data_IF_057784067182
#
_entry.id   IF_057784067182
#
_cell.length_a   1.000
_cell.length_b   1.000
_cell.length_c   1.000
_cell.angle_alpha   90.00
_cell.angle_beta   90.00
_cell.angle_gamma   90.00
#
_symmetry.space_group_name_H-M   'P 1'
#
loop_
_entity.id
_entity.type
_entity.pdbx_description
1 polymer ?
#
# COMPACT_ATOMS: atom_id res chain seq x y z
N UNK A 1 -33.48 42.92 17.57
CA UNK A 1 -33.08 41.72 17.90
C UNK A 1 -32.84 40.50 16.51
N UNK A 2 -31.38 41.02 15.97
CA UNK A 2 -31.01 40.03 15.41
C UNK A 2 -30.60 38.46 15.70
N UNK A 3 -31.15 37.84 15.79
CA UNK A 3 -30.19 36.42 16.00
C UNK A 3 -29.26 36.31 15.66
N UNK A 4 -28.08 36.41 15.98
CA UNK A 4 -26.86 35.67 15.77
C UNK A 4 -27.04 34.28 15.45
N UNK A 5 -27.12 34.03 14.37
CA UNK A 5 -26.95 32.40 13.91
C UNK A 5 -25.56 32.31 13.57
N UNK A 6 -25.37 31.42 15.22
CA UNK A 6 -24.60 31.06 15.83
C UNK A 6 -23.39 30.02 14.98
N UNK A 7 -22.51 30.82 14.12
CA UNK A 7 -21.84 29.98 12.76
C UNK A 7 -21.67 29.02 13.68
N UNK A 8 -22.22 27.46 13.21
CA UNK A 8 -21.35 26.32 13.83
C UNK A 8 -20.22 25.64 13.59
N UNK A 9 -19.37 26.94 12.20
CA UNK A 9 -17.85 26.66 12.12
C UNK A 9 -16.76 27.31 13.44
N UNK A 10 -17.44 27.71 14.42
CA UNK A 10 -16.51 28.50 16.05
C UNK A 10 -16.32 27.71 16.93
N UNK A 11 -16.49 26.42 16.71
CA UNK A 11 -16.10 25.79 17.99
C UNK A 11 -15.73 23.91 17.33
N UNK A 12 -15.05 23.55 18.04
CA UNK A 12 -14.10 22.57 17.82
C UNK A 12 -14.65 21.36 17.33
N UNK A 13 -15.85 21.12 17.79
CA UNK A 13 -16.73 20.37 17.28
C UNK A 13 -17.03 19.61 15.29
N UNK A 14 -16.57 20.87 14.64
CA UNK A 14 -16.74 21.35 13.45
C UNK A 14 -15.45 20.22 13.13
N UNK A 15 -14.02 20.24 13.79
CA UNK A 15 -12.69 19.58 13.16
C UNK A 15 -13.14 17.99 13.61
N UNK A 16 -13.53 17.80 15.10
CA UNK A 16 -13.99 16.40 14.86
C UNK A 16 -15.13 15.64 13.91
N UNK A 17 -15.96 16.52 13.60
CA UNK A 17 -16.68 15.82 12.96
C UNK A 17 -16.36 15.38 11.03
N UNK A 18 -15.37 16.09 10.84
CA UNK A 18 -14.94 16.42 9.23
C UNK A 18 -13.73 15.09 9.33
N UNK A 19 -12.96 14.58 10.78
CA UNK A 19 -12.20 13.62 10.71
C UNK A 19 -12.70 11.98 10.57
N UNK A 20 -14.60 12.23 10.82
CA UNK A 20 -14.92 11.16 10.24
C UNK A 20 -16.51 10.98 8.66
N UNK A 21 -15.96 11.86 8.11
CA UNK A 21 -16.38 12.00 6.49
C UNK A 21 -16.82 10.76 6.17
N UNK A 22 -16.33 9.37 6.11
CA UNK A 22 -16.70 8.30 5.71
C UNK A 22 -18.37 7.55 6.21
N UNK A 23 -18.15 7.49 6.92
CA UNK A 23 -19.10 7.65 8.44
C UNK A 23 -20.68 8.92 8.23
N UNK A 24 -20.34 10.02 7.89
CA UNK A 24 -21.01 11.46 7.93
C UNK A 24 -21.58 10.87 6.02
N UNK A 25 -21.03 10.99 5.11
CA UNK A 25 -21.04 10.17 4.06
C UNK A 25 -22.63 9.06 4.09
N UNK A 26 -21.59 8.03 4.46
CA UNK A 26 -22.76 6.67 4.98
C UNK A 26 -23.61 7.22 5.45
N UNK A 27 -24.21 8.09 6.73
CA UNK A 27 -25.52 8.23 7.12
C UNK A 27 -26.17 9.18 5.95
N UNK A 28 -25.64 10.00 5.03
CA UNK A 28 -26.17 10.93 4.17
C UNK A 28 -26.61 9.85 2.97
N UNK A 29 -25.98 8.71 2.69
CA UNK A 29 -26.85 8.20 1.65
C UNK A 29 -27.72 7.74 1.88
N UNK A 30 -28.02 7.29 3.62
CA UNK A 30 -29.08 6.27 3.95
C UNK A 30 -29.23 4.96 4.11
N UNK A 31 -27.48 4.39 3.96
CA UNK A 31 -26.86 3.07 3.58
C UNK A 31 -26.62 2.75 4.67
N UNK A 32 -27.46 3.35 6.12
CA UNK A 32 -27.42 2.85 7.72
C UNK A 32 -28.59 1.79 7.94
N UNK A 33 -28.30 0.75 9.00
CA UNK A 33 -28.64 -0.18 8.95
C UNK A 33 -30.12 0.43 9.92
N UNK A 34 -31.18 -0.39 9.93
CA UNK A 34 -32.31 -0.17 10.24
C UNK A 34 -32.96 -0.37 11.25
N UNK A 35 -31.62 -0.35 12.34
CA UNK A 35 -31.82 0.00 13.83
C UNK A 35 -31.51 0.65 14.90
N UNK A 36 -31.06 1.85 14.18
CA UNK A 36 -31.04 3.56 14.63
C UNK A 36 -32.03 4.24 14.49
N UNK A 37 -33.15 3.96 15.07
CA UNK A 37 -34.31 5.09 15.58
C UNK A 37 -34.24 6.06 15.51
N UNK A 38 -32.78 7.08 15.15
CA UNK A 38 -32.84 8.42 15.59
C UNK A 38 -32.68 9.32 13.93
N UNK A 39 -31.83 8.11 13.13
CA UNK A 39 -31.05 7.67 11.81
C UNK A 39 -32.75 7.80 10.89
N UNK A 40 -33.58 6.77 11.10
CA UNK A 40 -34.74 6.80 10.57
C UNK A 40 -35.66 7.95 10.27
N UNK A 41 -35.72 8.89 11.31
CA UNK A 41 -36.52 9.80 11.68
C UNK A 41 -35.89 10.79 11.11
N UNK A 42 -34.55 11.23 10.98
CA UNK A 42 -33.74 11.99 10.31
C UNK A 42 -33.70 11.68 8.88
N UNK A 43 -34.17 10.68 8.59
CA UNK A 43 -33.93 10.37 6.93
C UNK A 43 -35.33 10.61 6.58
N UNK A 44 -36.30 10.56 7.26
CA UNK A 44 -37.87 10.51 6.63
C UNK A 44 -38.24 12.14 6.61
N UNK A 45 -37.37 13.15 7.56
CA UNK A 45 -37.37 14.30 7.23
C UNK A 45 -36.49 15.26 6.22
N UNK A 46 -36.41 14.24 5.41
CA UNK A 46 -35.76 14.76 4.04
C UNK A 46 -34.52 15.90 4.33
N UNK A 47 -33.74 15.74 4.84
CA UNK A 47 -32.86 16.56 5.14
C UNK A 47 -31.65 17.03 4.31
N UNK A 48 -30.68 17.96 3.88
CA UNK A 48 -30.06 17.29 2.91
C UNK A 48 -28.47 17.01 3.62
N UNK A 49 -28.45 17.21 5.12
CA UNK A 49 -27.19 16.24 5.59
C UNK A 49 -27.54 16.03 6.58
N UNK A 50 -28.33 14.54 6.68
CA UNK A 50 -28.69 14.08 8.17
C UNK A 50 -27.47 13.72 8.91
N UNK A 51 -26.16 13.61 8.45
CA UNK A 51 -25.22 13.50 9.99
C UNK A 51 -25.22 14.69 10.45
N UNK A 52 -24.79 16.20 9.86
CA UNK A 52 -24.62 16.94 10.75
C UNK A 52 -25.62 16.99 11.63
N UNK A 53 -27.10 17.53 11.69
CA UNK A 53 -28.10 17.20 12.21
C UNK A 53 -27.64 16.30 13.43
N UNK A 54 -27.66 15.20 12.95
CA UNK A 54 -27.27 13.48 14.13
C UNK A 54 -26.19 14.40 14.86
N UNK A 55 -25.20 14.69 14.44
CA UNK A 55 -24.27 15.28 15.30
C UNK A 55 -24.65 15.77 16.49
N UNK A 56 -25.32 17.54 15.74
CA UNK A 56 -25.34 18.36 16.69
C UNK A 56 -26.24 17.58 17.78
N UNK A 57 -27.27 17.07 17.50
CA UNK A 57 -28.86 16.51 17.92
C UNK A 57 -28.49 15.64 18.83
N UNK A 58 -27.62 14.60 18.56
CA UNK A 58 -27.25 13.59 19.87
C UNK A 58 -25.78 13.64 19.26
N UNK A 59 -25.15 13.82 20.42
CA UNK A 59 -23.32 13.48 20.06
C UNK A 59 -23.40 12.04 20.44
N UNK A 60 -23.95 11.55 21.90
CA UNK A 60 -24.02 10.80 22.22
C UNK A 60 -24.54 9.10 21.56
N UNK A 61 -25.21 9.32 20.66
CA UNK A 61 -26.14 8.26 20.10
C UNK A 61 -24.95 8.25 18.59
N UNK A 62 -24.59 9.82 18.10
CA UNK A 62 -23.78 9.36 16.80
C UNK A 62 -22.56 8.96 17.00
N UNK A 63 -21.67 9.12 18.79
CA UNK A 63 -20.95 8.41 18.90
C UNK A 63 -20.85 6.83 18.95
N UNK A 64 -21.87 6.11 19.55
CA UNK A 64 -22.34 5.24 19.65
C UNK A 64 -22.46 4.38 17.69
N UNK A 65 -23.35 4.61 17.03
CA UNK A 65 -23.38 4.75 16.02
C UNK A 65 -22.12 4.59 14.65
N UNK A 66 -21.03 4.89 15.47
CA UNK A 66 -19.57 5.43 14.89
C UNK A 66 -19.54 4.04 15.23
N UNK A 67 -18.92 4.17 16.60
CA UNK A 67 -18.76 2.88 16.75
C UNK A 67 -19.28 1.37 16.10
N UNK A 68 -20.35 1.21 16.24
CA UNK A 68 -21.20 0.25 15.64
C UNK A 68 -20.40 -0.04 13.72
N UNK A 69 -20.63 1.06 13.45
CA UNK A 69 -20.32 1.40 11.81
C UNK A 69 -18.62 1.12 11.73
N UNK A 70 -17.72 1.38 12.56
CA UNK A 70 -16.14 1.38 12.59
C UNK A 70 -15.99 -0.52 12.82
N UNK A 71 -16.55 -0.89 13.53
CA UNK A 71 -16.96 -2.64 14.05
C UNK A 71 -17.25 -3.57 12.52
N UNK A 72 -18.37 -3.02 12.05
CA UNK A 72 -18.82 -3.50 11.09
C UNK A 72 -18.30 -3.65 9.91
N UNK A 73 -17.44 -2.20 9.45
CA UNK A 73 -16.60 -1.83 8.07
C UNK A 73 -15.27 -2.68 8.58
N UNK A 74 -14.78 -2.77 9.72
CA UNK A 74 -13.59 -3.75 9.81
C UNK A 74 -13.85 -5.04 9.23
N UNK A 75 -15.24 -6.13 9.75
CA UNK A 75 -14.98 -6.85 9.28
C UNK A 75 -15.64 -7.53 7.72
N UNK A 76 -16.46 -6.61 7.47
CA UNK A 76 -16.11 -6.63 6.05
C UNK A 76 -14.77 -6.65 5.27
N UNK A 77 -13.68 -5.32 5.34
CA UNK A 77 -13.04 -4.88 4.42
C UNK A 77 -11.39 -6.22 5.16
N UNK A 78 -11.50 -6.92 6.29
CA UNK A 78 -10.47 -7.43 6.64
C UNK A 78 -10.93 -9.17 6.35
N UNK A 79 -12.24 -9.16 5.55
CA UNK A 79 -12.74 -9.86 4.79
C UNK A 79 -13.04 -11.23 6.04
N UNK A 80 -13.75 -11.25 6.94
CA UNK A 80 -14.39 -12.24 7.79
C UNK A 80 -15.20 -13.52 6.99
N UNK A 81 -16.09 -12.48 6.24
CA UNK A 81 -16.80 -13.75 5.74
C UNK A 81 -15.99 -15.14 4.46
N UNK A 82 -14.86 -14.44 4.28
CA UNK A 82 -13.84 -14.94 3.03
C UNK A 82 -13.40 -16.12 3.83
N UNK A 83 -12.86 -15.44 5.35
CA UNK A 83 -12.01 -16.63 5.94
C UNK A 83 -13.22 -17.41 6.62
N UNK A 84 -14.43 -17.32 7.04
CA UNK A 84 -15.48 -18.53 7.64
C UNK A 84 -16.02 -19.24 6.52
N UNK A 85 -16.05 -18.96 4.87
CA UNK A 85 -16.20 -19.04 3.64
C UNK A 85 -15.32 -20.43 3.22
N UNK A 86 -14.00 -19.74 3.28
CA UNK A 86 -12.82 -20.64 2.95
C UNK A 86 -12.12 -21.97 4.14
N UNK A 87 -12.67 -21.34 5.28
CA UNK A 87 -11.59 -22.19 6.25
C UNK A 87 -12.85 -22.83 7.41
N UNK A 88 -14.19 -22.73 7.16
CA UNK A 88 -14.90 -23.21 8.02
C UNK A 88 -15.60 -22.25 9.25
N UNK A 89 -16.16 -22.72 9.83
CA UNK A 89 -16.53 -21.33 11.07
C UNK A 89 -15.80 -21.16 12.47
N UNK A 90 -14.99 -22.34 12.53
CA UNK A 90 -13.71 -22.63 13.93
C UNK A 90 -12.68 -21.70 13.57
N UNK A 91 -11.83 -22.66 12.09
CA UNK A 91 -10.71 -21.74 11.64
C UNK A 91 -10.81 -20.68 10.98
N UNK A 92 -12.24 -20.42 10.89
CA UNK A 92 -12.22 -18.95 9.81
C UNK A 92 -12.22 -17.97 10.78
N UNK A 93 -12.93 -18.10 11.77
CA UNK A 93 -12.90 -17.02 12.89
C UNK A 93 -11.37 -16.91 13.10
N UNK A 94 -10.83 -17.45 13.60
CA UNK A 94 -9.33 -17.93 14.04
C UNK A 94 -8.36 -16.88 12.96
N UNK A 95 -8.27 -17.51 11.70
CA UNK A 95 -7.97 -16.56 11.10
C UNK A 95 -8.07 -14.86 10.39
N UNK A 96 -9.72 -14.94 10.52
CA UNK A 96 -10.16 -13.64 10.75
C UNK A 96 -9.55 -12.57 11.87
N UNK A 97 -9.52 -13.06 13.16
CA UNK A 97 -8.97 -12.93 14.29
C UNK A 97 -7.65 -12.53 14.37
N UNK A 98 -6.89 -13.29 13.92
CA UNK A 98 -5.20 -13.03 13.78
C UNK A 98 -5.44 -11.64 12.34
N UNK A 99 -6.03 -11.79 11.14
CA UNK A 99 -5.62 -10.77 10.28
C UNK A 99 -6.19 -9.04 11.42
N UNK A 100 -7.26 -9.14 11.95
CA UNK A 100 -7.71 -8.19 12.61
C UNK A 100 -6.64 -7.73 13.78
N UNK A 101 -5.93 -8.63 14.46
CA UNK A 101 -4.74 -8.38 15.22
C UNK A 101 -3.88 -7.57 14.40
N UNK A 102 -3.44 -8.10 13.39
CA UNK A 102 -1.64 -7.88 12.94
C UNK A 102 -2.58 -6.54 12.00
N UNK A 103 -3.80 -6.51 11.72
CA UNK A 103 -4.14 -4.70 11.12
C UNK A 103 -3.96 -3.74 12.10
N UNK A 104 -4.67 -4.54 13.75
CA UNK A 104 -4.10 -3.41 15.01
C UNK A 104 -2.98 -3.19 14.99
N UNK A 105 -2.09 -3.88 15.12
CA UNK A 105 -0.74 -3.70 14.72
C UNK A 105 0.23 -2.46 13.99
N UNK A 106 -0.56 -3.05 12.73
CA UNK A 106 0.08 -1.43 11.39
C UNK A 106 -0.66 -0.55 12.46
N UNK A 107 -2.21 -0.14 12.70
CA UNK A 107 -2.47 0.96 13.30
C UNK A 107 -1.62 1.55 14.33
N UNK A 108 -0.98 0.70 15.30
CA UNK A 108 -0.06 1.32 16.72
C UNK A 108 1.18 1.62 15.53
N UNK A 109 1.52 1.18 14.61
CA UNK A 109 2.75 1.70 13.85
C UNK A 109 2.21 3.08 12.91
N UNK A 110 1.32 2.98 12.54
CA UNK A 110 1.62 4.31 12.01
C UNK A 110 1.01 5.57 12.51
N UNK A 111 0.40 5.80 13.77
CA UNK A 111 0.31 6.41 15.12
C UNK A 111 1.57 6.52 15.54
N UNK A 112 2.54 5.80 15.56
CA UNK A 112 3.80 5.93 15.85
C UNK A 112 4.71 6.58 14.84
N UNK A 113 4.00 7.07 13.72
CA UNK A 113 4.69 7.96 12.48
C UNK A 113 5.86 6.77 12.22
N UNK A 114 6.33 5.35 11.91
CA UNK A 114 7.45 4.56 11.97
C UNK A 114 7.20 3.82 10.74
N UNK A 115 6.09 3.78 10.11
CA UNK A 115 5.99 3.33 9.02
C UNK A 115 6.62 3.79 7.51
N UNK A 116 6.95 3.31 7.03
CA UNK A 116 7.57 3.95 5.54
C UNK A 116 6.96 2.78 4.70
N UNK A 117 6.06 3.42 3.79
CA UNK A 117 5.45 2.35 2.57
C UNK A 117 6.27 2.02 1.47
N UNK A 118 6.61 0.63 1.09
CA UNK A 118 7.22 0.14 -0.28
C UNK A 118 6.11 -0.75 -1.39
N UNK A 119 6.02 0.45 -1.99
CA UNK A 119 5.22 0.29 -2.74
C UNK A 119 6.23 -0.29 -4.20
N UNK A 120 5.10 -1.62 -4.77
CA UNK A 120 5.64 -2.18 -5.87
C UNK A 120 4.30 -2.03 -7.00
N UNK A 121 4.72 -2.74 -8.12
CA UNK A 121 4.31 -2.81 -9.59
C UNK A 121 3.04 -2.65 -9.90
N UNK A 122 1.90 -3.56 -8.09
CA UNK A 122 0.64 -3.90 -8.63
C UNK A 122 -0.26 -2.44 -8.15
N UNK A 123 0.50 -1.45 -7.16
CA UNK A 123 -0.42 -0.41 -7.35
C UNK A 123 -0.96 0.20 -8.92
N UNK A 124 0.53 0.58 -9.65
CA UNK A 124 0.59 0.98 -11.01
C UNK A 124 -0.67 0.39 -11.88
N UNK A 125 -1.14 -0.56 -11.57
CA UNK A 125 -1.61 -1.47 -12.84
C UNK A 125 -3.17 -0.91 -12.99
N UNK A 126 -3.71 -0.47 -12.05
CA UNK A 126 -5.45 0.24 -12.26
C UNK A 126 -4.93 1.72 -13.17
N UNK A 127 -3.48 2.04 -13.02
CA UNK A 127 -3.50 3.53 -13.61
C UNK A 127 -2.86 3.29 -15.17
N UNK A 128 -2.76 1.88 -15.57
CA UNK A 128 -2.62 1.41 -16.85
C UNK A 128 -1.05 1.27 -17.17
N UNK A 129 -0.08 0.75 -15.88
CA UNK A 129 0.73 0.46 -16.13
C UNK A 129 0.78 -1.35 -15.97
N UNK A 130 2.00 -2.18 -16.65
CA UNK A 130 1.93 -3.63 -16.35
C UNK A 130 2.76 -3.90 -15.26
N UNK A 131 2.21 -4.98 -14.52
CA UNK A 131 3.22 -5.80 -13.48
C UNK A 131 4.71 -5.96 -14.31
N UNK A 132 5.81 -6.27 -13.38
CA UNK A 132 6.72 -6.35 -14.14
C UNK A 132 6.58 -7.83 -14.79
N UNK A 133 6.47 -8.88 -13.99
CA UNK A 133 5.99 -9.96 -14.43
C UNK A 133 5.43 -9.95 -15.89
N UNK A 134 4.33 -9.35 -15.82
CA UNK A 134 3.44 -9.23 -16.73
C UNK A 134 4.42 -8.42 -18.32
N UNK A 135 5.04 -7.70 -17.87
CA UNK A 135 5.54 -7.07 -19.02
C UNK A 135 7.41 -7.97 -19.68
N UNK A 136 7.57 -8.61 -18.68
CA UNK A 136 8.38 -9.72 -19.08
C UNK A 136 7.69 -10.83 -19.85
N UNK A 137 6.32 -11.16 -19.25
CA UNK A 137 5.79 -12.16 -20.24
C UNK A 137 5.51 -11.75 -21.51
N UNK A 138 5.08 -10.57 -21.71
CA UNK A 138 5.35 -10.09 -23.32
C UNK A 138 6.27 -9.82 -23.90
N UNK A 139 6.79 -9.31 -23.67
CA UNK A 139 8.10 -9.11 -24.04
C UNK A 139 8.77 -10.57 -24.59
N UNK A 140 9.22 -11.44 -23.43
CA UNK A 140 9.71 -12.49 -24.19
C UNK A 140 9.16 -13.74 -24.80
N UNK A 141 7.29 -13.13 -24.86
CA UNK A 141 6.60 -13.68 -26.38
C UNK A 141 7.22 -13.10 -27.69
N UNK A 142 7.73 -11.93 -27.74
CA UNK A 142 7.92 -11.14 -28.89
C UNK A 142 9.73 -11.78 -29.06
N UNK A 143 10.59 -12.06 -28.13
CA UNK A 143 11.90 -12.98 -28.11
C UNK A 143 11.39 -13.97 -28.59
N UNK A 144 10.78 -14.44 -28.92
CA UNK A 144 10.00 -15.98 -29.07
C UNK A 144 10.50 -17.10 -28.07
N UNK A 145 10.70 -16.91 -26.80
CA UNK A 145 10.50 -17.30 -25.86
C UNK A 145 9.37 -18.32 -25.58
N UNK A 146 9.41 -19.61 -25.44
CA UNK A 146 8.13 -20.75 -25.67
C UNK A 146 7.07 -19.87 -24.23
N UNK A 147 6.08 -19.62 -24.18
CA UNK A 147 4.84 -19.37 -22.92
C UNK A 147 4.89 -20.60 -22.05
N UNK A 148 5.38 -21.43 -22.00
CA UNK A 148 5.05 -22.44 -21.24
C UNK A 148 6.87 -21.84 -20.05
N UNK A 149 7.58 -21.93 -20.87
CA UNK A 149 9.17 -21.74 -20.14
C UNK A 149 9.15 -20.51 -19.37
N UNK A 150 8.43 -19.18 -20.05
CA UNK A 150 8.08 -18.37 -19.41
C UNK A 150 7.00 -17.97 -18.24
N UNK A 151 6.29 -18.84 -18.14
CA UNK A 151 5.50 -19.17 -16.91
C UNK A 151 6.69 -19.58 -16.17
N UNK A 152 7.18 -20.67 -16.24
CA UNK A 152 7.69 -21.10 -15.12
C UNK A 152 9.27 -20.73 -14.49
N UNK A 153 9.94 -19.37 -15.82
CA UNK A 153 10.57 -18.77 -15.15
C UNK A 153 10.01 -17.64 -14.04
N UNK A 154 9.28 -17.16 -14.26
CA UNK A 154 8.05 -16.02 -13.44
C UNK A 154 7.68 -16.42 -12.27
N UNK A 155 7.39 -18.20 -12.53
CA UNK A 155 6.97 -18.72 -10.73
C UNK A 155 8.09 -19.10 -10.04
N UNK A 156 9.31 -19.40 -10.84
CA UNK A 156 10.54 -18.97 -9.88
C UNK A 156 11.27 -17.87 -9.37
N UNK A 157 10.44 -16.96 -10.15
CA UNK A 157 11.25 -15.30 -9.85
C UNK A 157 12.56 -15.18 -10.91
N UNK A 158 12.46 -16.12 -11.32
CA UNK A 158 13.74 -15.97 -12.63
C UNK A 158 13.82 -14.71 -13.70
N UNK A 159 13.07 -13.48 -13.13
CA UNK A 159 13.14 -12.82 -13.77
C UNK A 159 14.42 -11.86 -14.64
N UNK A 160 15.33 -12.09 -14.13
CA UNK A 160 16.81 -11.90 -14.44
C UNK A 160 17.04 -12.72 -16.16
N UNK A 161 16.94 -14.23 -16.03
CA UNK A 161 16.69 -15.03 -16.68
C UNK A 161 16.11 -15.11 -17.99
N UNK A 162 14.95 -14.41 -17.69
CA UNK A 162 14.21 -13.62 -18.99
C UNK A 162 14.86 -12.73 -19.44
N UNK A 163 15.04 -11.77 -18.79
CA UNK A 163 15.75 -9.98 -19.61
C UNK A 163 16.98 -10.52 -19.96
N UNK A 164 18.02 -11.26 -19.86
CA UNK A 164 18.84 -12.15 -20.39
C UNK A 164 18.93 -12.63 -21.48
N UNK A 165 17.65 -13.17 -21.79
CA UNK A 165 17.36 -14.14 -23.01
C UNK A 165 16.54 -13.44 -23.68
N UNK A 166 16.05 -11.85 -23.73
CA UNK A 166 15.36 -11.10 -24.58
C UNK A 166 16.75 -10.08 -25.38
N UNK A 167 17.14 -9.75 -24.10
CA UNK A 167 18.67 -9.06 -24.71
C UNK A 167 19.29 -9.91 -25.32
N UNK A 168 19.77 -11.04 -25.49
CA UNK A 168 19.83 -11.80 -26.70
C UNK A 168 19.76 -12.43 -27.66
N UNK A 169 18.31 -12.02 -27.59
CA UNK A 169 17.54 -11.89 -29.08
C UNK A 169 16.90 -10.68 -29.76
N UNK A 170 16.99 -9.69 -29.33
CA UNK A 170 16.61 -8.23 -29.36
C UNK A 170 17.76 -7.50 -29.55
N UNK A 171 18.82 -7.56 -28.35
CA UNK A 171 20.00 -6.26 -28.07
C UNK A 171 19.32 -5.34 -26.82
N UNK A 172 20.36 -5.11 -26.35
CA UNK A 172 19.45 -4.33 -25.08
C UNK A 172 19.13 -3.02 -25.37
N UNK A 173 19.61 -2.54 -26.62
CA UNK A 173 18.84 -1.61 -26.57
C UNK A 173 17.52 -1.60 -26.91
N UNK A 174 16.64 -2.31 -27.80
CA UNK A 174 15.60 -2.30 -28.30
C UNK A 174 14.82 -2.77 -26.46
N UNK A 175 15.37 -3.69 -25.98
CA UNK A 175 14.78 -4.04 -24.77
C UNK A 175 14.61 -2.99 -23.88
N UNK A 176 15.73 -1.80 -23.52
CA UNK A 176 15.79 -0.54 -23.06
C UNK A 176 14.72 0.08 -23.44
N UNK A 177 14.38 0.10 -24.79
CA UNK A 177 13.74 1.47 -25.75
C UNK A 177 12.11 0.98 -25.14
N UNK A 178 11.22 -0.40 -25.42
CA UNK A 178 10.23 -0.98 -25.34
C UNK A 178 9.67 -0.38 -23.64
N UNK A 179 10.38 -0.61 -22.82
CA UNK A 179 10.57 -0.60 -21.49
C UNK A 179 10.07 0.86 -21.41
N UNK A 180 11.03 1.79 -22.17
CA UNK A 180 10.51 3.33 -22.10
C UNK A 180 8.96 3.56 -22.44
N UNK A 181 9.10 2.93 -24.39
CA UNK A 181 7.59 3.00 -24.49
C UNK A 181 6.35 2.75 -23.61
N UNK A 182 6.72 2.16 -22.72
CA UNK A 182 5.21 1.45 -21.58
C UNK A 182 5.10 2.19 -20.73
N UNK A 183 6.33 2.53 -20.24
CA UNK A 183 6.36 3.44 -18.87
C UNK A 183 6.41 5.05 -18.78
N UNK A 184 7.40 5.28 -19.97
CA UNK A 184 7.07 7.05 -20.29
C UNK A 184 5.75 7.67 -20.51
N UNK A 185 4.29 6.60 -20.69
CA UNK A 185 2.74 7.04 -20.57
C UNK A 185 2.48 7.93 -19.47
N UNK A 186 1.71 8.39 -19.61
CA UNK A 186 0.65 9.46 -19.04
C UNK A 186 -0.57 8.16 -18.15
N UNK A 187 -0.48 7.77 -16.97
CA UNK A 187 -1.16 6.57 -16.33
C UNK A 187 -2.62 7.92 -15.44
N UNK A 188 -3.39 6.92 -15.28
CA UNK A 188 -4.44 8.03 -14.66
C UNK A 188 -4.49 7.48 -12.82
N UNK A 189 -4.07 8.22 -12.32
CA UNK A 189 -4.35 8.02 -10.72
C UNK A 189 -5.91 7.79 -10.34
N UNK A 190 -5.60 6.62 -9.49
CA UNK A 190 -6.44 5.75 -8.72
C UNK A 190 -6.63 6.15 -7.14
N UNK A 191 -7.89 6.31 -7.00
CA UNK A 191 -7.78 6.29 -5.54
C UNK A 191 -7.12 5.46 -4.10
N UNK A 192 -6.29 4.31 -4.72
CA UNK A 192 -5.45 3.88 -3.81
C UNK A 192 -4.13 5.00 -4.07
N UNK A 193 -3.73 5.36 -5.26
CA UNK A 193 -2.39 6.16 -4.89
C UNK A 193 -2.86 7.58 -4.37
N UNK A 194 -4.00 8.02 -4.41
CA UNK A 194 -4.39 9.27 -3.13
C UNK A 194 -4.46 8.52 -1.97
N UNK A 195 -4.87 7.45 -1.16
CA UNK A 195 -4.87 7.33 0.06
C UNK A 195 -3.48 6.93 0.43
N UNK A 196 -2.52 6.24 -0.42
CA UNK A 196 -1.17 6.60 -0.24
C UNK A 196 -0.63 7.76 0.02
N UNK A 197 -0.75 8.71 -0.54
CA UNK A 197 -0.29 10.24 -0.30
C UNK A 197 -0.82 10.75 0.72
N UNK A 198 -2.25 10.24 1.15
CA UNK A 198 -3.27 11.04 2.30
C UNK A 198 -2.22 10.42 3.70
N UNK A 199 -1.81 9.35 3.68
CA UNK A 199 -1.63 8.64 4.54
C UNK A 199 0.03 8.69 4.96
N UNK A 200 0.96 8.91 3.80
CA UNK A 200 2.15 9.08 4.10
C UNK A 200 2.73 10.02 3.61
N UNK A 201 3.54 10.85 4.12
CA UNK A 201 3.70 12.31 3.98
C UNK A 201 5.50 12.84 3.66
N UNK A 202 5.88 11.55 5.07
CA UNK A 202 7.59 11.40 4.83
C UNK A 202 8.05 11.11 3.63
N UNK A 203 8.53 9.73 4.06
CA UNK A 203 9.24 8.69 2.96
C UNK A 203 8.40 7.74 2.09
N UNK A 204 8.17 7.78 1.21
CA UNK A 204 7.87 6.64 0.20
C UNK A 204 8.82 5.76 -0.44
N UNK A 205 9.17 4.35 -0.65
CA UNK A 205 10.19 3.37 -1.39
C UNK A 205 9.47 3.01 -2.81
N UNK A 206 10.08 2.99 -3.38
CA UNK A 206 9.27 2.29 -4.43
C UNK A 206 10.36 1.53 -5.53
N UNK A 207 9.89 0.15 -6.36
CA UNK A 207 10.94 -0.25 -7.43
C UNK A 207 10.35 -0.14 -8.66
N UNK A 208 9.17 0.80 -9.01
CA UNK A 208 8.10 1.20 -9.98
C UNK A 208 9.09 2.38 -10.49
N UNK A 209 8.77 2.07 -11.96
CA UNK A 209 9.40 3.50 -13.04
C UNK A 209 8.41 4.51 -13.38
N UNK A 210 7.39 3.80 -13.20
CA UNK A 210 5.95 5.22 -13.31
C UNK A 210 6.05 6.40 -12.64
N UNK A 211 5.64 7.58 -13.06
CA UNK A 211 5.53 8.32 -12.23
C UNK A 211 4.14 9.10 -11.32
N UNK A 212 3.44 7.60 -11.12
CA UNK A 212 2.10 7.23 -10.70
C UNK A 212 1.90 8.44 -9.05
N UNK A 213 2.84 8.20 -8.66
CA UNK A 213 3.08 8.74 -7.10
C UNK A 213 3.31 9.71 -6.72
N UNK A 214 4.31 10.23 -7.94
CA UNK A 214 4.79 11.81 -7.53
C UNK A 214 3.56 12.66 -8.52
N UNK A 215 2.47 12.00 -9.30
CA UNK A 215 1.61 12.69 -10.09
C UNK A 215 0.80 13.32 -8.83
N UNK A 216 0.53 12.29 -7.54
CA UNK A 216 -0.83 12.45 -6.84
C UNK A 216 -0.22 13.87 -5.74
N UNK A 217 1.24 14.13 -6.01
CA UNK A 217 1.99 15.18 -5.23
C UNK A 217 2.09 16.35 -5.73
N UNK A 218 1.44 16.59 -7.33
CA UNK A 218 1.83 17.53 -8.10
C UNK A 218 0.32 18.40 -8.17
N UNK A 219 0.47 19.03 -7.07
CA UNK A 219 -0.94 19.88 -6.78
C UNK A 219 -1.33 21.36 -7.42
N UNK A 220 0.13 21.73 -8.05
CA UNK A 220 0.29 22.86 -9.16
C UNK A 220 1.15 24.35 -7.79
N UNK A 221 1.87 23.88 -6.89
CA UNK A 221 2.19 24.51 -6.02
C UNK A 221 4.15 24.06 -6.22
N UNK A 222 5.16 24.76 -5.91
CA UNK A 222 6.46 24.21 -6.80
C UNK A 222 6.38 22.91 -5.17
N UNK A 223 6.66 21.89 -6.64
CA UNK A 223 7.04 20.75 -6.29
C UNK A 223 7.42 20.17 -4.69
N UNK A 224 5.81 19.76 -3.88
CA UNK A 224 6.03 19.24 -2.62
C UNK A 224 6.45 17.47 -2.57
N UNK A 225 6.77 17.62 -3.42
CA UNK A 225 7.79 15.62 -3.96
C UNK A 225 9.00 16.50 -4.42
N UNK A 226 9.99 15.00 -3.92
CA UNK A 226 11.49 15.12 -3.97
C UNK A 226 11.87 13.31 -5.06
N UNK A 227 12.23 13.31 -5.95
CA UNK A 227 12.29 12.05 -6.11
C UNK A 227 13.76 11.53 -6.13
N UNK A 228 14.24 10.61 -5.49
CA UNK A 228 15.34 10.13 -5.18
C UNK A 228 15.47 8.64 -6.12
N UNK A 229 17.08 9.10 -6.65
CA UNK A 229 17.56 7.59 -7.28
C UNK A 229 17.88 6.51 -6.35
N UNK A 230 17.46 4.86 -6.69
CA UNK A 230 18.36 4.30 -5.65
C UNK A 230 19.62 4.35 -5.47
N UNK A 231 20.77 4.78 -6.24
CA UNK A 231 21.91 4.99 -6.25
C UNK A 231 22.38 6.10 -5.22
N UNK A 232 21.49 7.12 -5.30
CA UNK A 232 21.15 8.14 -4.10
C UNK A 232 20.33 7.90 -3.22
N UNK A 233 20.21 7.39 -2.42
CA UNK A 233 19.08 6.63 -1.70
C UNK A 233 18.96 7.12 -0.33
N UNK A 234 20.56 7.74 0.14
CA UNK A 234 21.01 8.09 0.43
C UNK A 234 21.39 9.41 1.35
N UNK A 235 20.87 10.56 0.05
CA UNK A 235 21.09 11.89 0.16
C UNK A 235 19.87 12.13 1.06
N UNK A 236 20.07 13.36 1.55
CA UNK A 236 19.25 14.22 2.64
C UNK A 236 17.80 14.19 1.93
N UNK A 237 16.91 13.86 2.47
CA UNK A 237 15.41 14.50 2.50
C UNK A 237 15.31 16.16 2.66
N UNK A 238 14.88 16.71 1.30
CA UNK A 238 14.61 18.38 1.49
C UNK A 238 13.20 18.41 2.42
N UNK A 239 13.38 19.67 3.08
CA UNK A 239 12.54 19.72 4.73
C UNK A 239 10.98 20.09 3.73
N UNK A 240 9.83 20.00 4.21
CA UNK A 240 9.02 20.15 3.76
C UNK A 240 8.54 19.19 2.49
N UNK A 241 9.10 18.57 1.93
CA UNK A 241 8.95 17.42 1.01
C UNK A 241 8.48 15.86 1.33
N UNK A 242 7.61 15.53 0.40
CA UNK A 242 7.55 14.00 0.84
C UNK A 242 8.33 13.46 -0.10
N UNK A 243 9.59 12.45 0.08
CA UNK A 243 10.66 11.68 -0.51
C UNK A 243 9.85 10.67 -1.03
N UNK A 244 9.95 10.53 -2.47
CA UNK A 244 9.75 9.19 -3.22
C UNK A 244 11.14 8.71 -3.51
N UNK A 245 11.79 7.26 -3.06
CA UNK A 245 13.13 6.76 -2.96
C UNK A 245 12.60 5.47 -4.61
N UNK A 246 12.91 5.91 -5.58
CA UNK A 246 12.86 4.78 -6.49
C UNK A 246 14.30 4.36 -6.68
N UNK A 247 14.08 2.95 -6.19
CA UNK A 247 15.13 1.75 -6.01
C UNK A 247 15.67 1.78 -7.49
N UNK A 248 15.13 1.29 -8.27
CA UNK A 248 15.60 1.26 -9.81
C UNK A 248 15.55 1.99 -10.52
N UNK A 249 15.28 3.40 -10.50
CA UNK A 249 15.50 4.33 -10.89
C UNK A 249 14.18 5.26 -11.45
N UNK A 250 14.02 6.49 -12.37
CA UNK A 250 12.67 6.65 -12.55
C UNK A 250 12.30 7.24 -14.72
N UNK A 251 11.75 6.80 -14.84
CA UNK A 251 11.74 6.65 -16.25
C UNK A 251 11.74 8.26 -17.01
N UNK A 252 11.89 9.25 -16.34
CA UNK A 252 12.28 10.77 -16.95
C UNK A 252 13.82 10.39 -17.00
N UNK A 253 14.58 9.40 -16.61
CA UNK A 253 15.66 9.53 -16.46
C UNK A 253 16.19 7.98 -17.57
N UNK A 254 15.83 7.23 -18.29
CA UNK A 254 15.76 6.14 -18.56
C UNK A 254 17.60 5.64 -18.71
N UNK A 255 18.34 6.29 -18.90
CA UNK A 255 19.94 5.92 -18.80
C UNK A 255 20.39 6.44 -17.16
N UNK A 256 19.45 6.40 -16.13
CA UNK A 256 19.22 5.92 -14.60
C UNK A 256 19.19 4.71 -14.04
N UNK A 257 18.00 4.06 -15.18
CA UNK A 257 17.13 2.97 -14.81
C UNK A 257 17.99 1.64 -14.68
N UNK A 258 17.69 0.60 -13.76
CA UNK A 258 17.86 -0.33 -13.27
C UNK A 258 16.93 -1.61 -14.23
N UNK A 259 17.25 -1.82 -15.44
CA UNK A 259 16.86 -2.42 -16.50
C UNK A 259 16.93 -3.86 -16.62
N UNK A 260 18.52 -3.75 -17.72
CA UNK A 260 19.07 -5.38 -17.65
C UNK A 260 19.79 -6.07 -17.04
N UNK A 261 20.13 -7.10 -17.00
CA UNK A 261 21.04 -8.25 -15.88
C UNK A 261 22.23 -7.39 -15.88
N UNK A 262 22.97 -6.68 -16.64
CA UNK A 262 24.45 -6.18 -16.32
C UNK A 262 23.92 -4.89 -14.90
N UNK A 263 23.10 -4.37 -15.48
CA UNK A 263 22.59 -3.22 -14.87
C UNK A 263 22.50 -3.56 -13.13
N UNK A 264 21.54 -4.95 -13.19
CA UNK A 264 21.38 -5.38 -11.70
C UNK A 264 22.25 -6.31 -11.08
N UNK A 265 23.82 -6.39 -12.23
CA UNK A 265 24.95 -7.48 -11.37
C UNK A 265 25.64 -5.73 -10.83
N UNK A 266 25.73 -4.74 -11.63
CA UNK A 266 26.43 -3.26 -11.15
C UNK A 266 25.91 -2.88 -9.65
N UNK A 267 24.92 -3.02 -10.06
CA UNK A 267 23.38 -2.20 -8.63
C UNK A 267 23.55 -3.22 -7.59
N UNK A 268 23.49 -4.69 -7.40
CA UNK A 268 23.26 -5.51 -6.25
C UNK A 268 24.60 -6.04 -5.90
N UNK A 269 25.85 -6.32 -7.00
CA UNK A 269 26.46 -7.69 -6.86
C UNK A 269 26.18 -8.46 -7.63
N UNK A 270 27.32 -9.28 -8.72
CA UNK A 270 27.05 -9.81 -9.83
C UNK A 270 26.80 -11.46 -9.07
N UNK A 271 27.49 -11.72 -8.07
CA UNK A 271 28.02 -13.46 -7.50
C UNK A 271 27.17 -13.28 -6.43
N UNK A 272 27.27 -12.62 -5.61
CA UNK A 272 26.36 -12.08 -4.34
C UNK A 272 26.23 -10.90 -4.16
N UNK A 273 25.38 -10.14 -3.00
CA UNK A 273 25.44 -9.22 -2.70
C UNK A 273 26.41 -8.37 -2.12
N UNK A 274 26.63 -7.08 -2.68
CA UNK A 274 27.30 -6.23 -2.39
C UNK A 274 26.74 -4.93 -1.63
N UNK A 275 26.72 -4.97 -0.14
CA UNK A 275 25.98 -4.15 1.11
C UNK A 275 27.00 -3.06 1.12
N UNK A 276 28.52 -3.08 0.19
CA UNK A 276 28.74 -1.45 0.29
C UNK A 276 28.07 -0.66 -1.09
N UNK A 277 27.34 -1.26 -2.32
CA UNK A 277 27.07 -0.86 -3.45
C UNK A 277 25.57 0.06 -2.52
N UNK A 278 25.71 1.81 -3.18
CA UNK A 278 24.41 2.22 -3.14
C UNK A 278 22.78 1.73 -2.39
N UNK A 279 22.59 0.50 -3.55
CA UNK A 279 21.43 0.23 -3.09
C UNK A 279 21.15 -0.88 -1.91
N UNK A 280 22.34 -1.94 -2.40
CA UNK A 280 22.20 -2.83 -1.37
C UNK A 280 22.12 -1.72 0.51
N UNK A 281 22.79 -1.12 0.42
CA UNK A 281 23.30 -0.38 1.67
C UNK A 281 21.72 0.55 1.98
N UNK A 282 21.38 1.21 0.97
CA UNK A 282 19.77 2.12 1.60
C UNK A 282 18.91 0.92 1.86
N UNK A 283 18.77 -0.31 1.44
CA UNK A 283 17.90 -0.80 1.51
C UNK A 283 17.90 -1.47 2.92
N UNK A 284 19.61 -1.73 3.42
CA UNK A 284 19.52 -2.27 4.73
C UNK A 284 19.44 -1.19 5.82
N UNK A 285 19.07 0.04 5.34
CA UNK A 285 19.16 0.92 6.55
C UNK A 285 17.65 1.15 6.63
N UNK A 286 16.87 1.38 5.68
CA UNK A 286 15.31 0.86 5.77
C UNK A 286 15.02 -0.16 6.73
N UNK A 287 15.15 -1.43 6.05
CA UNK A 287 14.88 -3.07 6.48
C UNK A 287 15.66 -2.34 8.22
N UNK A 288 16.09 -1.94 8.41
CA UNK A 288 16.56 -2.15 10.10
C UNK A 288 16.27 -1.54 10.40
N UNK A 289 15.93 0.50 10.12
CA UNK A 289 15.66 1.19 11.00
C UNK A 289 13.87 1.31 10.94
N UNK A 290 13.33 1.05 10.19
CA UNK A 290 11.90 1.59 10.12
C UNK A 290 10.82 0.49 9.61
N UNK A 291 9.49 0.14 9.92
CA UNK A 291 8.86 -0.75 10.07
C UNK A 291 8.47 -0.31 8.53
N UNK A 292 8.53 -1.22 7.49
CA UNK A 292 8.06 -1.24 6.39
C UNK A 292 6.66 -1.77 6.00
N UNK A 293 6.07 -1.14 5.17
CA UNK A 293 4.26 -2.04 4.39
C UNK A 293 4.44 -1.83 3.35
N UNK A 294 4.22 -3.36 2.89
CA UNK A 294 5.16 -3.37 1.65
C UNK A 294 3.37 -3.40 0.97
N UNK A 295 3.46 -2.88 -0.05
CA UNK A 295 1.43 -3.00 -1.40
C UNK A 295 2.17 -3.49 -2.36
N UNK A 296 1.15 -3.53 -3.28
CA UNK A 296 1.72 -4.19 -4.47
C UNK A 296 2.44 -5.24 -4.83
N UNK A 297 3.60 -5.47 -4.13
CA UNK A 297 4.64 -6.11 -3.87
C UNK A 297 4.67 -7.44 -3.88
N UNK A 298 5.30 -8.46 -4.98
CA UNK A 298 4.99 -9.71 -5.30
C UNK A 298 5.86 -10.98 -3.87
N UNK A 299 6.53 -10.10 -3.38
CA UNK A 299 7.59 -10.41 -1.97
C UNK A 299 8.19 -11.85 -2.32
N UNK A 300 8.54 -11.92 -3.86
CA UNK A 300 8.81 -13.11 -4.21
C UNK A 300 10.34 -13.73 -3.97
N UNK A 301 10.98 -13.38 -5.26
CA UNK A 301 12.45 -13.31 -5.31
C UNK A 301 13.29 -12.45 -6.36
N UNK A 302 12.65 -11.53 -6.37
CA UNK A 302 14.00 -10.37 -6.93
C UNK A 302 14.78 -10.20 -5.81
N UNK A 303 15.39 -8.92 -6.78
CA UNK A 303 16.76 -8.28 -5.58
C UNK A 303 17.12 -8.13 -4.34
N UNK A 304 15.75 -6.84 -4.78
CA UNK A 304 15.48 -6.56 -2.92
C UNK A 304 14.77 -7.30 -1.99
N UNK A 305 13.80 -8.33 -1.91
CA UNK A 305 13.65 -9.35 -1.27
C UNK A 305 14.74 -10.18 -1.03
N UNK A 306 15.91 -10.64 -1.96
CA UNK A 306 17.34 -10.99 -1.33
C UNK A 306 17.97 -10.43 -0.81
N UNK A 307 18.22 -9.16 -0.75
CA UNK A 307 18.57 -8.04 -0.22
C UNK A 307 17.79 -8.05 1.42
N UNK A 308 16.67 -8.33 1.35
CA UNK A 308 15.90 -8.54 2.67
C UNK A 308 16.24 -9.87 3.67
N UNK A 309 16.25 -10.51 3.00
CA UNK A 309 16.49 -12.07 3.42
C UNK A 309 17.91 -11.99 3.86
N UNK A 310 18.71 -11.97 3.47
CA UNK A 310 19.90 -11.39 3.87
C UNK A 310 19.94 -10.47 5.07
N UNK A 311 19.54 -9.49 5.11
CA UNK A 311 20.07 -8.48 6.46
C UNK A 311 18.77 -8.90 7.26
N UNK A 312 17.81 -9.91 7.14
CA UNK A 312 17.05 -10.46 8.26
C UNK A 312 17.70 -11.56 8.82
N UNK A 313 18.23 -12.31 8.19
CA UNK A 313 19.63 -13.61 8.62
C UNK A 313 20.73 -12.99 9.44
N UNK A 314 21.10 -11.91 8.75
CA UNK A 314 22.41 -11.00 9.60
C UNK A 314 21.56 -10.53 11.32
N UNK A 315 20.78 -9.89 10.79
CA UNK A 315 20.32 -8.93 12.27
C UNK A 315 19.76 -9.95 13.59
N UNK A 316 19.08 -11.24 13.23
CA UNK A 316 18.30 -12.00 13.81
C UNK A 316 16.68 -11.36 14.45
N UNK A 317 16.30 -11.87 15.39
CA UNK A 317 14.83 -11.88 15.60
C UNK A 317 14.82 -10.14 16.82
N UNK A 318 15.77 -10.84 17.45
CA UNK A 318 15.99 -9.24 18.63
C UNK A 318 15.65 -7.89 18.44
N UNK A 319 16.34 -8.03 16.99
CA UNK A 319 16.74 -6.23 16.60
C UNK A 319 16.36 -6.27 15.50
N UNK A 320 15.14 -6.74 14.68
CA UNK A 320 14.67 -6.43 13.51
C UNK A 320 13.19 -6.03 13.34
N UNK A 321 12.95 -4.68 12.79
CA UNK A 321 11.38 -4.38 12.99
C UNK A 321 10.42 -5.14 12.51
N UNK A 322 9.59 -5.13 13.19
CA UNK A 322 7.85 -5.67 12.56
C UNK A 322 7.83 -4.77 11.39
N UNK A 323 8.06 -5.92 10.19
CA UNK A 323 7.36 -5.35 8.95
C UNK A 323 6.31 -5.29 8.77
N UNK A 324 5.53 -5.62 7.68
CA UNK A 324 3.71 -5.23 7.20
C UNK A 324 3.48 -5.44 5.80
N UNK A 325 2.64 -6.51 5.63
CA UNK A 325 2.43 -6.70 3.73
C UNK A 325 0.60 -6.61 4.01
N UNK A 326 0.16 -5.82 2.42
CA UNK A 326 -1.32 -6.11 2.30
C UNK A 326 -1.16 -7.27 1.18
N UNK A 327 -1.26 -8.26 1.34
CA UNK A 327 -1.55 -9.20 0.25
C UNK A 327 -2.41 -10.21 0.04
N UNK A 328 -2.64 -10.80 -1.50
CA UNK A 328 -3.78 -11.67 -1.79
C UNK A 328 -3.34 -13.10 -0.78
N UNK A 329 -4.38 -13.71 -0.05
CA UNK A 329 -4.92 -14.72 0.02
C UNK A 329 -4.50 -15.79 -0.85
N UNK A 330 -3.39 -16.74 -0.44
CA UNK A 330 -3.72 -17.69 -1.35
C UNK A 330 -5.41 -18.48 -1.46
N UNK A 331 -5.76 -19.03 -2.10
CA UNK A 331 -6.95 -20.18 -2.37
C UNK A 331 -6.61 -21.26 -1.78
N UNK A 332 -6.07 -22.01 -2.01
CA UNK A 332 -5.49 -23.46 -1.40
C UNK A 332 -4.91 -22.89 0.06
N UNK A 333 -6.22 -23.68 0.92
CA UNK A 333 -5.44 -23.41 2.66
C UNK A 333 -4.27 -23.59 2.65
N UNK A 334 -3.47 -24.78 2.42
CA UNK A 334 -2.04 -25.46 2.64
C UNK A 334 -0.86 -24.10 2.02
N UNK A 335 -1.64 -23.42 1.05
CA UNK A 335 -0.73 -22.74 0.42
C UNK A 335 -0.89 -21.57 1.25
N UNK A 336 -2.14 -21.02 1.63
CA UNK A 336 -1.80 -20.14 2.23
C UNK A 336 -1.25 -20.04 3.83
N UNK A 337 -1.31 -21.06 4.05
CA UNK A 337 -0.37 -21.34 5.76
C UNK A 337 1.06 -21.35 5.56
N UNK A 338 1.62 -22.17 4.31
CA UNK A 338 2.77 -22.17 3.86
C UNK A 338 2.98 -20.44 3.60
N UNK A 339 2.38 -19.35 3.08
CA UNK A 339 2.97 -18.34 2.16
C UNK A 339 2.62 -17.56 3.46
N UNK A 340 2.02 -17.53 4.75
CA UNK A 340 2.06 -17.04 6.28
C UNK A 340 3.12 -17.43 6.92
N UNK A 341 3.39 -18.47 6.89
CA UNK A 341 4.77 -18.91 7.73
C UNK A 341 6.13 -18.31 6.95
N UNK A 342 5.99 -18.56 5.70
CA UNK A 342 7.07 -17.78 4.98
C UNK A 342 7.24 -16.16 5.47
N UNK A 343 6.03 -15.54 5.25
CA UNK A 343 6.19 -13.99 5.66
C UNK A 343 6.87 -13.96 7.13
N UNK A 344 6.05 -14.46 7.97
CA UNK A 344 6.53 -14.52 9.30
C UNK A 344 7.88 -14.89 9.70
N UNK A 345 8.59 -15.80 8.87
CA UNK A 345 10.26 -15.86 8.82
C UNK A 345 10.58 -14.61 8.33
N UNK A 346 10.30 -13.86 7.62
CA UNK A 346 10.99 -13.10 7.08
C UNK A 346 10.67 -11.74 7.99
N UNK A 347 10.42 -11.65 9.28
CA UNK A 347 9.48 -10.89 10.12
C UNK A 347 8.15 -9.88 9.22
N UNK A 348 8.02 -10.48 8.63
CA UNK A 348 6.49 -9.65 7.66
C UNK A 348 5.10 -10.20 8.11
N UNK A 349 4.85 -9.35 8.43
CA UNK A 349 2.80 -9.50 9.11
C UNK A 349 2.41 -9.19 7.99
N UNK A 350 1.39 -10.22 7.65
CA UNK A 350 0.59 -10.21 6.06
C UNK A 350 -0.76 -9.61 6.67
N UNK A 351 -1.30 -8.62 6.23
CA UNK A 351 -3.12 -8.47 6.38
C UNK A 351 -3.12 -8.76 4.87
N UNK A 352 -4.37 -10.30 5.05
CA UNK A 352 -4.59 -10.78 3.73
C UNK A 352 -5.89 -9.94 3.17
N UNK A 353 -6.45 -10.33 1.82
CA UNK A 353 -7.77 -9.70 1.33
C UNK A 353 -7.44 -10.78 0.11
N UNK A 354 -8.64 -11.30 -0.15
CA UNK A 354 -9.40 -12.50 -1.27
C UNK A 354 -8.08 -12.02 -2.37
N UNK A 355 -8.28 -13.18 -3.00
CA UNK A 355 -7.30 -13.02 -4.33
C UNK A 355 -8.16 -12.42 -5.38
N UNK A 356 -7.36 -11.29 -6.14
CA UNK A 356 -8.07 -10.51 -7.13
C UNK A 356 -9.27 -9.67 -6.75
N UNK A 357 -9.44 -9.37 -5.77
CA UNK A 357 -10.59 -8.15 -4.82
C UNK A 357 -9.34 -7.25 -4.46
N UNK A 358 -8.86 -6.33 -5.78
CA UNK A 358 -7.52 -5.37 -5.40
C UNK A 358 -8.23 -3.88 -4.50
N UNK A 359 -9.42 -4.03 -4.94
CA UNK A 359 -10.13 -3.12 -4.38
C UNK A 359 -10.13 -2.56 -2.90
N UNK A 360 -10.13 -3.77 -2.22
CA UNK A 360 -9.50 -4.24 -0.46
C UNK A 360 -8.50 -3.70 -0.13
N UNK A 361 -7.44 -3.06 -1.11
CA UNK A 361 -6.22 -2.96 -0.43
C UNK A 361 -6.82 -1.36 -0.28
N UNK A 362 -7.06 -0.40 -1.55
CA UNK A 362 -7.40 0.88 -1.16
C UNK A 362 -8.77 0.45 0.25
N UNK A 363 -9.65 0.01 0.55
CA UNK A 363 -10.35 -0.11 1.27
C UNK A 363 -9.74 0.18 2.93
N UNK A 364 -8.44 -1.08 2.94
CA UNK A 364 -7.92 -1.39 3.98
C UNK A 364 -7.02 0.00 4.58
N UNK A 365 -6.27 0.23 3.31
CA UNK A 365 -5.71 2.02 3.85
C UNK A 365 -6.97 3.18 4.18
N UNK A 366 -7.79 2.78 3.69
CA UNK A 366 -8.95 3.98 3.89
C UNK A 366 -9.53 3.88 5.26
N UNK A 367 -9.75 2.33 6.18
CA UNK A 367 -10.12 2.22 7.08
C UNK A 367 -8.83 2.43 8.05
N UNK A 368 -7.97 2.07 7.67
CA UNK A 368 -6.84 2.69 8.42
C UNK A 368 -6.47 4.20 8.98
N UNK A 369 -6.55 5.08 8.22
CA UNK A 369 -6.64 6.21 8.29
C UNK A 369 -8.16 7.16 9.13
N UNK A 370 -9.12 6.14 8.93
CA UNK A 370 -10.14 6.32 9.75
C UNK A 370 -9.91 5.67 11.44
N UNK A 371 -9.16 4.74 11.27
CA UNK A 371 -8.79 4.03 12.69
C UNK A 371 -7.52 5.51 13.59
N UNK A 372 -6.98 5.94 12.63
CA UNK A 372 -6.18 7.00 13.12
C UNK A 372 -6.46 8.16 13.04
N UNK A 373 -7.98 8.51 12.85
CA UNK A 373 -8.88 9.33 13.16
C UNK A 373 -9.25 9.58 14.25
N UNK A 374 -9.99 8.61 14.36
CA UNK A 374 -10.56 7.84 15.73
C UNK A 374 -9.48 8.10 17.02
N UNK A 375 -8.60 7.55 17.23
CA UNK A 375 -7.53 7.68 17.97
C UNK A 375 -7.18 9.33 18.44
N UNK A 376 -6.91 9.81 17.06
CA UNK A 376 -6.96 11.58 16.88
C UNK A 376 -7.84 11.90 18.05
N UNK A 377 -9.34 12.03 17.77
CA UNK A 377 -10.07 12.49 18.50
C UNK A 377 -10.40 12.02 19.71
N UNK A 378 -10.21 10.97 20.00
CA UNK A 378 -10.21 10.49 21.47
C UNK A 378 -9.24 10.94 22.14
N UNK A 379 -8.13 11.34 21.96
CA UNK A 379 -6.97 11.92 22.36
C UNK A 379 -6.96 13.33 22.65
N UNK A 380 -8.00 14.37 21.79
CA UNK A 380 -8.23 15.39 21.89
C UNK A 380 -9.26 15.87 22.60
N UNK A 381 -10.25 14.88 23.21
CA UNK A 381 -11.87 14.51 24.06
C UNK A 381 -11.17 14.38 25.50
N UNK A 382 -10.32 13.82 25.86
CA UNK A 382 -9.37 14.05 27.65
C UNK A 382 -8.68 15.18 28.03
#
# INVERSE_FOLDING_TARGET
MIQQIDNWCQHDNHNEFELFSDFNEWIDRGDTPTELELLKKLNEVGLSTPSKAFYAGDKAAYEQALRAYRIERRHEILSREYFIEKFGDEDGQHWFERNEQRFNQLIERLAEQLVVPFIGAGISVGGGFPTWANHLKQQGRTAGIPKTQIEQWLAQGEYELIIEHIEQAHGRDMFAQEIRDVFARTGSIQDITLRIAELFKDTLITTNYDRLLEQVFDTGNASAVQVINGVTAMAQPEPDKTTIIKIHGDIKHPAQCILGKAQYDQAYGAKHLDFNLPIPKALRYYFRNSSLLFIGCSLRNDRTIQVFKEVKSQAGDYSFPQHFAIEQAPEIPEEFIARNSELLRLGITAIWYPKGRYELVEAILRHAKNELNYRLANITSL
#
